data_IF_858540180256
#
_entry.id   IF_858540180256
#
_cell.length_a   1.000
_cell.length_b   1.000
_cell.length_c   1.000
_cell.angle_alpha   90.00
_cell.angle_beta   90.00
_cell.angle_gamma   90.00
#
_symmetry.space_group_name_H-M   'P 1'
#
loop_
_entity.id
_entity.type
_entity.pdbx_description
1 polymer ?
#
# COMPACT_ATOMS: atom_id res chain seq x y z
N UNK A 1 -5.47 18.09 -10.53
CA UNK A 1 -4.99 16.99 -10.72
C UNK A 1 -4.96 15.84 -9.41
N UNK A 2 -5.47 14.77 -9.41
CA UNK A 2 -5.88 14.06 -8.44
C UNK A 2 -4.16 12.87 -8.39
N UNK A 3 -3.48 13.37 -7.66
CA UNK A 3 -2.58 12.19 -7.38
C UNK A 3 -3.02 11.24 -6.07
N UNK A 4 -3.82 10.58 -6.49
CA UNK A 4 -3.84 8.68 -5.81
C UNK A 4 -2.44 8.40 -5.59
N UNK A 5 -1.96 8.05 -4.83
CA UNK A 5 -0.71 7.16 -3.68
C UNK A 5 -1.23 5.89 -4.44
N UNK A 6 -0.66 5.51 -5.39
CA UNK A 6 -0.87 4.46 -6.07
C UNK A 6 0.01 3.55 -4.83
N UNK A 7 0.39 2.53 -4.33
CA UNK A 7 0.68 1.34 -3.50
C UNK A 7 2.32 1.86 -3.53
N UNK A 8 2.76 2.89 -4.39
CA UNK A 8 4.07 3.10 -4.08
C UNK A 8 4.64 4.86 -3.79
N UNK A 9 5.71 4.88 -3.66
CA UNK A 9 5.86 6.45 -3.81
C UNK A 9 7.24 6.20 -4.48
N UNK A 10 7.72 7.29 -5.04
CA UNK A 10 8.53 7.46 -6.09
C UNK A 10 9.58 8.97 -5.88
N UNK A 11 10.54 8.76 -6.23
CA UNK A 11 11.45 9.94 -6.23
C UNK A 11 11.47 10.85 -7.46
N UNK A 12 11.51 12.08 -7.51
CA UNK A 12 10.86 13.04 -8.33
C UNK A 12 9.22 13.28 -8.55
N UNK A 13 8.83 12.81 -7.86
CA UNK A 13 7.17 12.95 -8.07
C UNK A 13 6.62 13.53 -6.93
N UNK A 14 5.50 14.36 -6.90
CA UNK A 14 4.57 15.48 -5.89
C UNK A 14 3.50 14.36 -5.22
N UNK A 15 3.91 14.33 -4.22
CA UNK A 15 2.44 13.56 -2.99
C UNK A 15 2.56 14.77 -1.86
N UNK A 16 1.25 15.17 -1.39
CA UNK A 16 0.93 15.65 0.01
C UNK A 16 1.44 14.98 1.00
N UNK A 17 2.10 15.69 1.70
CA UNK A 17 3.15 15.31 2.91
C UNK A 17 1.49 14.55 3.80
N UNK A 18 0.61 15.33 4.29
CA UNK A 18 -0.15 14.66 4.81
C UNK A 18 -1.10 13.83 4.32
N UNK A 19 -1.75 13.57 3.32
CA UNK A 19 -2.08 12.57 2.22
C UNK A 19 -1.22 11.32 2.39
N UNK A 20 0.02 11.07 2.38
CA UNK A 20 0.76 10.15 2.84
C UNK A 20 0.68 9.53 4.33
N UNK A 21 0.83 10.71 4.78
CA UNK A 21 0.58 10.12 6.67
C UNK A 21 -1.00 9.40 6.92
N UNK A 22 -1.73 9.98 6.48
CA UNK A 22 -3.39 9.13 6.13
C UNK A 22 -3.33 8.36 5.55
N UNK A 23 -2.60 8.07 4.72
CA UNK A 23 -2.53 6.58 3.87
C UNK A 23 -2.25 5.35 4.67
N UNK A 24 -0.57 5.98 5.60
CA UNK A 24 -0.08 5.32 6.02
C UNK A 24 -0.76 4.26 7.47
N UNK A 25 -1.87 5.43 8.21
CA UNK A 25 -2.49 5.24 8.99
C UNK A 25 -3.56 4.53 8.57
N UNK A 26 -4.51 5.01 6.91
CA UNK A 26 -4.89 3.92 6.54
C UNK A 26 -4.78 2.30 6.37
N UNK A 27 -3.62 1.88 5.97
CA UNK A 27 -2.99 0.70 6.09
C UNK A 27 -1.98 0.29 7.23
N UNK A 28 -2.93 0.50 8.39
CA UNK A 28 -2.69 0.34 9.24
C UNK A 28 -1.30 0.42 9.81
N UNK A 29 -0.56 0.88 9.38
CA UNK A 29 0.67 1.48 10.13
C UNK A 29 0.65 1.91 11.10
N UNK A 30 1.39 1.88 12.13
CA UNK A 30 1.34 2.38 13.57
C UNK A 30 2.76 3.61 13.59
N UNK A 31 2.11 4.75 14.04
CA UNK A 31 2.76 5.48 14.35
C UNK A 31 3.42 5.60 15.91
N UNK A 32 4.88 5.76 15.71
CA UNK A 32 6.34 5.26 16.52
C UNK A 32 6.73 6.85 16.51
N UNK A 33 8.12 6.75 17.53
CA UNK A 33 9.02 8.13 17.51
C UNK A 33 9.74 8.02 16.87
N UNK A 34 10.31 6.50 17.24
CA UNK A 34 11.60 5.56 16.20
C UNK A 34 10.97 4.69 15.41
N UNK A 35 11.47 4.20 14.04
CA UNK A 35 10.75 2.96 13.49
C UNK A 35 12.33 2.26 13.91
N UNK A 36 11.50 0.66 14.72
CA UNK A 36 12.34 -0.29 14.98
C UNK A 36 11.53 -1.78 13.82
N UNK A 37 10.40 -1.97 13.55
CA UNK A 37 9.80 -2.99 13.53
C UNK A 37 8.87 -2.96 11.99
N UNK A 38 9.04 -3.76 11.26
CA UNK A 38 7.67 -3.63 9.86
C UNK A 38 6.52 -3.21 10.51
N UNK A 39 5.97 -2.46 9.64
CA UNK A 39 4.35 -1.99 9.70
C UNK A 39 4.48 -0.73 10.73
N UNK A 40 5.39 -0.10 10.82
CA UNK A 40 5.82 1.37 11.60
C UNK A 40 6.38 2.22 10.46
N UNK A 41 5.93 3.79 11.31
CA UNK A 41 6.08 4.73 10.69
C UNK A 41 6.66 5.86 11.32
N UNK A 42 7.49 6.67 11.12
CA UNK A 42 7.74 7.79 11.96
C UNK A 42 7.66 9.44 11.55
N UNK A 43 7.12 10.17 11.95
CA UNK A 43 7.41 11.59 10.66
C UNK A 43 8.59 12.67 11.77
N UNK A 44 8.97 13.45 11.07
CA UNK A 44 10.39 14.45 11.40
C UNK A 44 10.06 15.33 10.68
N UNK A 45 9.82 16.67 10.53
CA UNK A 45 9.56 18.00 9.70
C UNK A 45 9.30 17.46 8.61
N UNK A 46 9.83 17.36 7.32
CA UNK A 46 9.71 16.83 6.29
C UNK A 46 10.27 15.39 5.83
N UNK A 47 10.73 14.79 6.87
CA UNK A 47 10.81 13.39 6.39
C UNK A 47 9.60 12.48 7.04
N UNK A 48 9.42 11.16 6.06
CA UNK A 48 8.74 10.40 6.61
C UNK A 48 9.51 9.15 7.08
N UNK A 49 9.81 8.42 7.91
CA UNK A 49 10.26 7.39 8.33
C UNK A 49 9.60 6.52 7.80
N UNK A 50 9.64 4.82 7.21
CA UNK A 50 8.87 3.60 7.18
C UNK A 50 9.34 2.55 7.28
N UNK A 51 9.08 1.72 7.54
CA UNK A 51 9.40 0.41 7.65
C UNK A 51 8.37 -0.55 6.83
N UNK A 52 8.38 -1.17 5.66
CA UNK A 52 7.63 -1.71 4.56
C UNK A 52 7.48 -3.13 5.16
N UNK A 53 6.33 -3.33 5.18
CA UNK A 53 6.02 -5.03 5.94
C UNK A 53 6.71 -6.17 4.76
N UNK A 54 6.94 -5.51 3.22
CA UNK A 54 7.08 -6.47 2.36
C UNK A 54 9.36 -6.68 2.26
N UNK A 55 9.73 -5.48 3.07
CA UNK A 55 11.15 -5.05 3.15
C UNK A 55 12.15 -5.39 4.02
N UNK A 56 13.28 -5.81 4.34
CA UNK A 56 14.23 -6.31 5.27
C UNK A 56 14.72 -5.02 5.87
N UNK A 57 14.11 -4.21 5.79
CA UNK A 57 15.26 -2.89 6.13
C UNK A 57 14.01 -1.22 6.13
N UNK A 58 13.97 -0.27 6.64
CA UNK A 58 13.18 0.78 6.51
C UNK A 58 13.99 1.88 5.61
N UNK A 59 12.96 2.47 5.20
CA UNK A 59 13.13 3.66 4.20
C UNK A 59 12.69 5.29 5.01
N UNK A 60 13.85 6.06 4.34
CA UNK A 60 13.60 7.37 4.68
C UNK A 60 13.15 7.98 3.26
N UNK A 61 11.80 8.49 3.52
CA UNK A 61 11.10 9.68 2.04
C UNK A 61 11.63 11.09 2.94
N UNK A 62 12.42 11.44 1.84
CA UNK A 62 12.83 12.94 2.23
C UNK A 62 12.06 13.93 0.94
N UNK A 63 10.93 14.66 1.53
CA UNK A 63 10.26 15.93 1.07
C UNK A 63 10.55 17.28 1.10
N UNK A 64 10.57 17.83 0.12
CA UNK A 64 10.54 19.40 -0.38
C UNK A 64 9.54 19.74 -0.59
N UNK A 65 8.35 20.38 0.12
CA UNK A 65 7.32 20.64 -0.36
C UNK A 65 6.41 19.76 -0.49
N UNK A 66 6.07 19.52 -1.63
CA UNK A 66 4.66 18.79 -2.14
C UNK A 66 5.70 17.04 -2.80
N UNK A 67 6.94 17.24 -3.01
CA UNK A 67 7.91 16.68 -3.96
C UNK A 67 8.86 15.60 -3.17
N UNK A 68 8.80 14.68 -3.26
CA UNK A 68 9.72 13.63 -3.16
C UNK A 68 10.85 13.71 -3.55
N UNK A 69 12.31 14.19 -2.92
CA UNK A 69 13.79 14.49 -3.41
C UNK A 69 14.32 13.58 -3.46
N UNK A 70 14.14 12.32 -2.21
CA UNK A 70 14.97 11.24 -1.89
C UNK A 70 14.31 10.18 -1.05
N UNK A 71 14.35 8.68 -1.47
CA UNK A 71 14.20 7.77 -0.84
C UNK A 71 15.27 6.58 -0.96
N UNK A 72 15.81 6.63 0.34
CA UNK A 72 16.84 5.87 0.92
C UNK A 72 16.88 4.94 2.13
N UNK A 73 17.46 3.66 1.89
CA UNK A 73 17.86 3.02 3.13
C UNK A 73 18.03 3.64 4.23
N UNK A 74 17.77 3.27 5.24
CA UNK A 74 18.60 3.60 6.82
C UNK A 74 18.36 2.33 7.71
N UNK A 75 19.20 2.62 8.57
CA UNK A 75 19.52 1.48 9.74
C UNK A 75 18.78 1.96 10.89
N UNK A 76 18.35 0.88 11.69
CA UNK A 76 17.46 1.17 13.11
C UNK A 76 18.41 1.18 13.93
N UNK A 77 19.45 1.07 13.96
CA UNK A 77 20.30 0.79 15.24
C UNK A 77 20.64 1.94 15.59
N UNK A 78 21.20 2.71 14.44
CA UNK A 78 21.94 4.24 14.86
C UNK A 78 21.08 5.28 13.60
N UNK A 79 19.51 4.99 13.37
CA UNK A 79 18.94 5.63 12.49
C UNK A 79 19.45 6.65 11.16
N UNK A 80 20.74 6.13 11.04
CA UNK A 80 21.09 7.01 10.05
C UNK A 80 20.93 6.07 8.84
N UNK A 81 21.03 7.54 7.76
CA UNK A 81 20.67 6.62 6.56
C UNK A 81 21.70 6.29 5.92
N UNK A 82 21.92 5.11 4.69
CA UNK A 82 23.04 4.16 4.36
C UNK A 82 23.10 5.37 2.66
N UNK A 83 24.23 6.08 2.96
CA UNK A 83 24.22 6.70 1.37
C UNK A 83 24.48 6.05 -0.22
N UNK A 84 24.79 5.12 0.34
CA UNK A 84 25.12 3.70 -0.60
C UNK A 84 24.08 3.00 -1.55
N UNK A 85 22.82 3.15 -0.93
CA UNK A 85 21.51 2.65 -1.18
C UNK A 85 20.61 3.41 -1.46
N UNK A 86 20.55 3.67 -3.07
CA UNK A 86 19.30 4.47 -2.83
C UNK A 86 18.41 3.49 -3.65
N UNK A 87 16.86 3.61 -2.97
CA UNK A 87 15.58 3.12 -3.24
C UNK A 87 14.87 3.56 -4.50
N UNK A 88 15.01 4.73 -4.61
CA UNK A 88 14.05 5.70 -5.06
C UNK A 88 12.97 5.00 -5.82
N UNK A 89 12.13 4.02 -5.23
CA UNK A 89 10.55 4.09 -5.53
C UNK A 89 10.37 2.83 -3.76
N UNK A 90 9.47 2.66 -3.10
CA UNK A 90 8.94 2.22 -2.26
C UNK A 90 7.40 1.91 -2.24
N UNK A 91 7.35 0.55 -2.48
CA UNK A 91 5.78 0.06 -2.41
C UNK A 91 5.27 -0.41 -0.96
N UNK A 92 4.26 0.37 -0.55
CA UNK A 92 3.43 0.36 0.76
C UNK A 92 2.59 -0.05 0.58
N UNK A 93 2.62 -1.49 1.11
CA UNK A 93 1.15 -2.80 1.55
C UNK A 93 1.13 -2.80 3.02
N UNK A 94 -0.41 -3.09 3.09
CA UNK A 94 -1.24 -3.25 4.56
C UNK A 94 -0.11 -3.64 5.49
N UNK A 95 0.29 -2.95 7.09
CA UNK A 95 0.58 -3.75 7.68
C UNK A 95 0.17 -5.04 8.78
N UNK A 96 -1.27 -4.89 8.39
CA UNK A 96 -2.26 -5.61 9.03
C UNK A 96 -3.09 -6.90 7.96
N UNK A 97 -3.18 -7.68 8.28
CA UNK A 97 -4.25 -8.54 7.34
C UNK A 97 -5.61 -8.01 7.84
N UNK A 98 -6.42 -7.14 6.68
CA UNK A 98 -7.56 -6.50 7.68
C UNK A 98 -8.71 -7.76 7.36
N UNK A 99 -9.28 -8.17 8.50
CA UNK A 99 -10.39 -8.65 8.92
C UNK A 99 -11.88 -8.78 7.70
N UNK A 100 -12.11 -9.85 7.09
CA UNK A 100 -12.58 -9.92 6.07
C UNK A 100 -14.50 -9.94 7.08
N UNK A 101 -15.07 -8.95 7.44
CA UNK A 101 -16.37 -8.50 8.04
C UNK A 101 -17.34 -9.08 7.28
N UNK A 102 -18.50 -9.39 7.73
CA UNK A 102 -19.50 -9.37 6.75
C UNK A 102 -19.72 -8.66 5.88
N UNK A 103 -19.76 -7.29 6.34
CA UNK A 103 -20.39 -6.19 5.27
C UNK A 103 -18.95 -6.32 3.86
N UNK A 104 -17.54 -6.56 4.48
CA UNK A 104 -16.90 -6.36 3.80
C UNK A 104 -17.36 -7.68 2.48
N UNK A 105 -17.35 -9.12 3.41
CA UNK A 105 -17.75 -10.21 2.54
C UNK A 105 -19.35 -10.18 1.45
N UNK A 106 -20.61 -9.36 1.92
CA UNK A 106 -21.48 -8.66 1.32
C UNK A 106 -20.99 -7.83 0.13
N UNK A 107 -20.07 -6.54 0.19
CA UNK A 107 -20.26 -5.77 -0.99
C UNK A 107 -19.13 -6.52 -1.89
N UNK A 108 -18.26 -7.63 -1.53
CA UNK A 108 -17.90 -8.49 -2.30
C UNK A 108 -18.81 -9.58 -3.25
N UNK A 109 -19.35 -10.08 -2.74
CA UNK A 109 -20.72 -10.57 -3.20
C UNK A 109 -21.41 -9.53 -4.50
N UNK A 110 -21.74 -8.03 -4.21
CA UNK A 110 -22.45 -7.69 -5.13
C UNK A 110 -21.67 -7.17 -6.01
N UNK A 111 -20.30 -6.88 -5.85
CA UNK A 111 -19.24 -6.57 -7.00
C UNK A 111 -19.17 -8.04 -7.99
N UNK A 112 -18.95 -8.73 -7.64
CA UNK A 112 -19.24 -10.18 -8.16
C UNK A 112 -20.11 -10.26 -9.62
N UNK A 113 -21.09 -10.26 -8.80
CA UNK A 113 -22.44 -10.26 -9.59
C UNK A 113 -22.26 -8.39 -10.82
N UNK A 114 -21.70 -7.66 -10.50
CA UNK A 114 -21.57 -6.69 -11.12
C UNK A 114 -20.43 -6.65 -12.47
N UNK A 115 -19.76 -7.24 -12.46
CA UNK A 115 -18.63 -7.29 -12.49
C UNK A 115 -18.27 -8.74 -13.26
N UNK A 116 -18.98 -9.54 -14.17
CA UNK A 116 -18.74 -10.89 -14.50
C UNK A 116 -18.00 -11.09 -15.56
N UNK A 117 -17.50 -10.32 -16.30
CA UNK A 117 -15.95 -10.02 -17.67
C UNK A 117 -15.29 -10.57 -17.09
N UNK A 118 -14.95 -10.60 -15.74
CA UNK A 118 -13.28 -10.84 -15.23
C UNK A 118 -13.34 -11.91 -14.20
N UNK A 119 -12.93 -13.30 -14.86
CA UNK A 119 -12.76 -14.28 -14.13
C UNK A 119 -12.37 -14.68 -12.94
N UNK A 120 -10.97 -13.85 -13.04
CA UNK A 120 -10.00 -14.03 -11.56
C UNK A 120 -9.97 -12.75 -11.18
N UNK A 121 -11.00 -11.67 -11.09
CA UNK A 121 -11.79 -10.94 -9.99
C UNK A 121 -13.51 -11.47 -9.64
N UNK A 122 -13.72 -12.21 -10.53
CA UNK A 122 -14.91 -12.79 -9.56
C UNK A 122 -14.43 -14.09 -8.79
N UNK A 123 -13.66 -14.82 -8.61
CA UNK A 123 -13.14 -15.74 -8.00
C UNK A 123 -12.65 -15.56 -6.59
N UNK A 124 -11.43 -14.01 -6.86
CA UNK A 124 -11.31 -13.40 -6.14
C UNK A 124 -12.56 -13.06 -4.96
N UNK A 125 -13.70 -11.88 -5.49
CA UNK A 125 -14.42 -11.81 -4.71
C UNK A 125 -15.75 -12.46 -4.37
N UNK A 126 -15.79 -14.18 -4.99
CA UNK A 126 -16.49 -15.03 -4.44
C UNK A 126 -15.82 -15.50 -2.89
N UNK A 127 -14.08 -15.30 -3.41
CA UNK A 127 -13.31 -16.38 -1.78
C UNK A 127 -13.69 -15.06 -0.68
N UNK A 128 -13.44 -13.73 -1.03
CA UNK A 128 -13.90 -12.76 -0.08
C UNK A 128 -15.41 -12.87 0.81
N UNK A 129 -16.23 -13.35 0.01
CA UNK A 129 -17.10 -13.06 0.11
C UNK A 129 -18.08 -14.43 1.08
N UNK A 130 -17.35 -15.40 1.05
CA UNK A 130 -17.08 -16.63 1.77
C UNK A 130 -16.32 -16.89 3.16
N UNK A 131 -15.38 -15.47 3.34
CA UNK A 131 -14.22 -15.18 4.25
C UNK A 131 -13.22 -16.29 4.23
N UNK A 132 -13.12 -16.43 2.44
CA UNK A 132 -11.50 -17.52 2.80
C UNK A 132 -10.76 -16.01 2.33
N UNK A 133 -9.56 -16.76 3.16
CA UNK A 133 -8.20 -15.95 2.19
C UNK A 133 -7.55 -16.03 1.28
N UNK A 134 -7.42 -15.27 0.18
CA UNK A 134 -7.11 -15.71 -1.10
C UNK A 134 -5.68 -14.34 -1.24
N UNK A 135 -4.43 -14.86 -2.00
CA UNK A 135 -3.48 -14.40 -2.63
C UNK A 135 -4.29 -13.11 -3.26
N UNK A 136 -3.45 -11.91 -2.75
CA UNK A 136 -4.11 -10.39 -3.72
C UNK A 136 -5.24 -10.10 -3.11
N UNK A 137 -6.01 -10.63 -2.25
CA UNK A 137 -7.23 -9.81 -1.42
C UNK A 137 -6.95 -8.78 -0.76
N UNK A 138 -5.71 -8.26 -0.40
CA UNK A 138 -5.34 -7.20 0.43
C UNK A 138 -5.74 -5.70 -0.41
N UNK A 139 -5.08 -5.46 -1.62
CA UNK A 139 -5.42 -4.99 -2.32
C UNK A 139 -7.46 -4.52 -2.32
N UNK A 140 -8.30 -5.57 -2.64
CA UNK A 140 -9.11 -5.89 -2.87
C UNK A 140 -10.10 -5.38 -1.69
N UNK A 141 -9.50 -6.28 -0.35
CA UNK A 141 -9.98 -5.34 1.04
C UNK A 141 -10.07 -4.02 1.26
N UNK A 142 -8.72 -3.15 0.86
CA UNK A 142 -9.03 -1.64 1.30
C UNK A 142 -9.76 -1.29 0.22
N UNK A 143 -10.10 -1.53 -0.80
CA UNK A 143 -11.23 -0.81 -1.48
C UNK A 143 -12.71 -1.37 -1.19
N UNK A 144 -12.81 -2.72 -0.81
CA UNK A 144 -14.29 -3.21 -0.03
C UNK A 144 -14.63 -2.12 1.10
N UNK A 145 -13.20 -2.09 2.12
CA UNK A 145 -13.30 -1.26 3.02
C UNK A 145 -14.20 -0.06 3.26
N UNK A 146 -14.08 0.48 2.15
CA UNK A 146 -14.35 2.36 1.22
C UNK A 146 -13.41 3.11 1.56
N UNK A 147 -12.16 2.59 1.48
CA UNK A 147 -10.80 3.74 1.30
C UNK A 147 -11.50 4.50 -0.07
N UNK A 148 -11.19 5.90 0.41
CA UNK A 148 -11.78 7.07 -0.85
C UNK A 148 -11.04 6.77 -2.16
N UNK A 149 -9.86 6.37 -2.15
CA UNK A 149 -8.63 6.73 -3.08
C UNK A 149 -7.98 5.57 -3.76
N UNK A 150 -8.73 4.76 -3.91
CA UNK A 150 -9.10 3.49 -4.97
C UNK A 150 -10.10 3.02 -5.90
N UNK A 151 -10.41 3.60 -6.95
CA UNK A 151 -11.54 3.18 -7.65
C UNK A 151 -11.40 1.95 -8.26
N UNK A 152 -12.61 0.75 -8.45
CA UNK A 152 -12.62 -0.05 -9.09
C UNK A 152 -11.81 -0.21 -10.35
N UNK A 153 -11.78 0.60 -11.27
CA UNK A 153 -10.75 0.68 -12.63
C UNK A 153 -9.70 0.31 -12.51
N UNK A 154 -8.93 1.12 -11.50
CA UNK A 154 -7.99 0.63 -10.86
C UNK A 154 -7.44 -0.66 -10.32
N UNK A 155 -8.25 -0.92 -9.58
CA UNK A 155 -7.93 -2.32 -8.92
C UNK A 155 -7.96 -3.69 -10.12
N UNK A 156 -8.63 -3.28 -11.26
CA UNK A 156 -8.88 -4.37 -12.16
C UNK A 156 -7.75 -4.27 -12.77
N UNK A 157 -6.61 -2.56 -13.14
CA UNK A 157 -5.75 -2.82 -14.07
C UNK A 157 -4.29 -3.99 -13.04
N UNK A 158 -4.24 -3.25 -11.23
CA UNK A 158 -3.55 -4.12 -11.22
C UNK A 158 -3.72 -5.22 -10.96
N UNK A 159 -4.69 -6.26 -10.34
CA UNK A 159 -4.97 -7.52 -10.96
C UNK A 159 -5.08 -7.95 -11.94
N UNK A 160 -4.92 -7.43 -12.96
CA UNK A 160 -4.45 -8.00 -14.41
C UNK A 160 -2.50 -7.84 -14.46
N UNK A 161 -2.16 -7.28 -14.11
CA UNK A 161 -0.73 -7.48 -13.90
C UNK A 161 -0.15 -8.20 -12.99
N UNK A 162 -1.09 -9.00 -12.07
CA UNK A 162 -0.84 -9.78 -11.20
C UNK A 162 -0.71 -11.30 -11.88
N UNK A 163 -1.84 -11.28 -12.79
CA UNK A 163 -1.91 -12.64 -13.63
C UNK A 163 -1.35 -13.18 -14.76
N UNK A 164 -0.42 -12.29 -15.28
CA UNK A 164 0.57 -12.67 -16.18
C UNK A 164 1.81 -13.54 -16.18
N UNK A 165 1.02 -15.16 -16.30
CA UNK A 165 2.74 -15.61 -15.58
C UNK A 165 3.63 -15.50 -16.85
N UNK A 166 4.78 -15.34 -15.95
CA UNK A 166 6.21 -15.01 -16.37
C UNK A 166 6.86 -15.91 -17.47
N UNK A 167 6.69 -15.71 -18.76
CA UNK A 167 6.72 -16.20 -19.78
C UNK A 167 8.69 -16.22 -19.48
N UNK A 168 8.89 -17.60 -19.63
CA UNK A 168 10.20 -17.64 -20.09
C UNK A 168 11.06 -17.34 -21.02
#
# INVERSE_FOLDING_TARGET
SEMCIRDSLKEDHEYDFDEVVRELEFRAYKHVDMVAKRGEYATRGGIIDIFPTTLDYPVRVEFWGDEITDIRQFSVADQRTIPEIEVGRVDIFPARELPITDAIAKRAADLAVKHPGNPALVELLTKVSEHIPAEGMEALLAVLAGAPFVTLPELLLSLIHISEPTRP
#
